data_IF_443624392087
#
_entry.id   IF_443624392087
#
_cell.length_a   1.000
_cell.length_b   1.000
_cell.length_c   1.000
_cell.angle_alpha   90.00
_cell.angle_beta   90.00
_cell.angle_gamma   90.00
#
_symmetry.space_group_name_H-M   'P 1'
#
loop_
_entity.id
_entity.type
_entity.pdbx_description
1 polymer ?
#
# COMPACT_ATOMS: atom_id res chain seq x y z
N UNK A 1 17.67 30.15 -17.97
CA UNK A 1 18.23 30.18 -16.06
C UNK A 1 17.54 28.77 -15.61
N UNK A 2 17.58 28.01 -15.31
CA UNK A 2 16.81 26.61 -14.46
C UNK A 2 17.61 26.60 -13.11
N UNK A 3 16.92 27.12 -11.95
CA UNK A 3 17.86 26.76 -11.01
C UNK A 3 16.85 25.89 -10.34
N UNK A 4 15.32 25.37 -10.71
CA UNK A 4 14.23 24.76 -10.32
C UNK A 4 14.87 23.46 -9.53
N UNK A 5 15.53 22.57 -10.02
CA UNK A 5 16.17 21.26 -9.71
C UNK A 5 16.49 20.64 -8.35
N UNK A 6 17.12 22.01 -7.59
CA UNK A 6 17.90 21.95 -6.57
C UNK A 6 16.90 22.21 -5.39
N UNK A 7 15.54 23.43 -6.04
CA UNK A 7 14.95 23.64 -4.93
C UNK A 7 13.85 21.85 -4.66
N UNK A 8 13.60 21.63 -5.71
CA UNK A 8 12.58 20.41 -5.54
C UNK A 8 12.99 19.37 -4.69
N UNK A 9 14.56 19.01 -4.86
CA UNK A 9 15.04 18.05 -3.83
C UNK A 9 15.27 18.03 -2.44
N UNK A 10 15.74 19.87 -2.13
CA UNK A 10 15.55 19.81 -0.79
C UNK A 10 14.21 20.39 -0.30
N UNK A 11 13.26 20.38 -1.20
CA UNK A 11 11.59 19.75 -0.97
C UNK A 11 10.85 18.67 -0.74
N UNK A 12 11.72 18.04 -1.10
CA UNK A 12 11.50 16.61 -0.87
C UNK A 12 12.32 16.05 0.27
N UNK A 13 13.35 16.72 0.35
CA UNK A 13 14.44 15.93 1.86
C UNK A 13 13.66 16.07 2.79
N UNK A 14 12.77 17.32 3.25
CA UNK A 14 12.62 18.59 4.30
C UNK A 14 11.19 17.87 4.47
N UNK A 15 10.48 17.03 3.41
CA UNK A 15 9.46 16.66 3.45
C UNK A 15 9.22 15.41 3.97
N UNK A 16 10.29 14.60 3.44
CA UNK A 16 11.02 13.30 4.42
C UNK A 16 11.39 13.55 5.73
N UNK A 17 11.91 14.54 6.41
CA UNK A 17 12.37 14.82 8.03
C UNK A 17 11.53 15.40 8.30
N UNK A 18 9.94 16.21 7.68
CA UNK A 18 9.24 16.34 8.55
C UNK A 18 7.66 15.40 8.52
N UNK A 19 8.30 14.15 7.87
CA UNK A 19 6.92 13.08 8.09
C UNK A 19 7.20 12.14 8.80
N UNK A 20 6.22 11.95 9.75
CA UNK A 20 7.18 10.33 10.85
C UNK A 20 6.66 9.19 10.01
N UNK A 21 7.55 8.52 10.20
CA UNK A 21 7.26 6.80 9.77
C UNK A 21 6.25 6.81 10.60
N UNK A 22 5.53 6.60 11.51
CA UNK A 22 4.17 6.48 12.58
C UNK A 22 3.04 7.50 11.43
N UNK A 23 3.15 8.38 11.42
CA UNK A 23 1.82 9.04 10.55
C UNK A 23 1.61 8.19 8.87
N UNK A 24 2.88 7.65 8.55
CA UNK A 24 2.66 6.93 6.91
C UNK A 24 2.30 5.58 7.44
N UNK A 25 2.71 5.03 8.47
CA UNK A 25 1.67 3.88 8.75
C UNK A 25 0.63 4.12 9.56
N UNK A 26 0.72 4.80 9.89
CA UNK A 26 -0.65 5.07 10.26
C UNK A 26 -2.02 5.57 9.39
N UNK A 27 -1.39 5.78 8.10
CA UNK A 27 -2.44 5.89 6.87
C UNK A 27 -2.63 4.92 6.41
N UNK A 28 -1.78 3.35 6.52
CA UNK A 28 -1.91 2.53 5.83
C UNK A 28 -2.86 1.32 7.19
N UNK A 29 -3.15 1.75 8.02
CA UNK A 29 -3.74 1.23 9.41
C UNK A 29 -2.62 0.26 10.43
N UNK A 30 -1.72 0.72 9.82
CA UNK A 30 -0.45 -0.09 10.32
C UNK A 30 -0.29 0.46 12.20
N UNK A 31 -0.10 0.00 12.99
CA UNK A 31 0.16 0.99 14.28
C UNK A 31 2.18 1.17 14.52
N UNK A 32 2.53 1.55 14.86
CA UNK A 32 4.38 1.71 15.21
C UNK A 32 4.04 1.20 16.75
N UNK A 33 4.76 -0.15 17.16
CA UNK A 33 4.71 -0.12 18.81
C UNK A 33 5.26 1.06 19.35
N UNK A 34 4.57 1.70 20.15
CA UNK A 34 5.62 2.46 21.60
C UNK A 34 6.83 2.16 21.96
N UNK A 35 7.05 1.28 21.61
CA UNK A 35 8.55 1.12 22.32
C UNK A 35 9.88 1.48 21.19
N UNK A 36 10.41 2.65 21.57
CA UNK A 36 11.55 3.21 21.39
C UNK A 36 12.66 2.65 21.44
N UNK A 37 13.29 1.82 20.68
CA UNK A 37 14.14 0.99 20.67
C UNK A 37 15.02 1.86 18.87
N UNK A 38 14.88 3.10 18.89
CA UNK A 38 15.44 3.45 17.18
C UNK A 38 14.90 2.53 16.35
N UNK A 39 14.49 1.42 16.26
CA UNK A 39 14.17 0.27 14.79
C UNK A 39 13.23 -0.49 15.27
N UNK A 40 12.46 -0.05 14.26
CA UNK A 40 11.29 -1.05 14.13
C UNK A 40 11.53 -1.90 13.29
N UNK A 41 11.02 -2.92 13.01
CA UNK A 41 10.54 -3.85 12.53
C UNK A 41 9.36 -4.46 12.07
N UNK A 42 8.86 -4.67 11.02
CA UNK A 42 7.67 -5.24 10.35
C UNK A 42 7.42 -6.24 9.29
N UNK A 43 6.58 -6.38 8.73
CA UNK A 43 6.88 -7.65 7.83
C UNK A 43 7.02 -6.79 6.65
N UNK A 44 7.75 -7.52 5.86
CA UNK A 44 8.40 -7.13 4.54
C UNK A 44 6.77 -6.55 3.55
N UNK A 45 7.18 -5.48 3.32
CA UNK A 45 5.63 -4.62 1.83
C UNK A 45 6.12 -5.03 0.40
N UNK A 46 7.23 -5.48 0.19
CA UNK A 46 8.18 -5.61 -1.00
C UNK A 46 7.41 -6.51 -1.87
N UNK A 47 7.09 -7.75 -1.43
CA UNK A 47 6.93 -9.50 -1.73
C UNK A 47 6.10 -9.99 -0.56
N UNK A 48 5.02 -10.43 -1.03
CA UNK A 48 3.42 -11.73 -0.57
C UNK A 48 4.73 -12.64 0.59
N UNK A 49 5.67 -12.98 -0.16
CA UNK A 49 6.09 -14.26 0.11
C UNK A 49 7.88 -13.94 1.37
N UNK A 50 7.38 -12.71 1.31
CA UNK A 50 8.81 -12.27 2.02
C UNK A 50 8.15 -11.29 3.46
N UNK A 51 6.71 -11.50 3.26
CA UNK A 51 5.95 -10.68 4.58
C UNK A 51 5.66 -11.73 5.44
N UNK A 52 5.77 -13.22 5.56
CA UNK A 52 5.97 -14.22 6.72
C UNK A 52 7.06 -14.14 7.12
N UNK A 53 6.89 -13.35 8.50
CA UNK A 53 8.27 -13.41 9.05
C UNK A 53 8.06 -13.45 10.54
N UNK A 54 8.69 -14.70 11.29
CA UNK A 54 7.68 -14.59 12.84
C UNK A 54 7.96 -13.25 13.68
N UNK A 55 9.62 -12.40 13.15
CA UNK A 55 10.43 -11.54 13.77
C UNK A 55 10.43 -10.48 13.00
N UNK A 56 9.71 -10.44 11.64
CA UNK A 56 9.46 -9.04 10.73
C UNK A 56 10.78 -9.12 9.95
N UNK A 57 10.69 -9.30 8.73
CA UNK A 57 12.27 -8.88 7.58
C UNK A 57 12.27 -7.64 7.20
N UNK A 58 11.38 -6.64 7.43
CA UNK A 58 11.81 -5.00 6.95
C UNK A 58 11.98 -4.54 8.23
N UNK A 59 13.17 -3.90 8.29
CA UNK A 59 13.62 -2.77 9.40
C UNK A 59 13.71 -1.37 8.89
N UNK A 60 12.81 -0.39 9.81
CA UNK A 60 13.22 1.03 9.31
C UNK A 60 13.46 1.46 10.50
N UNK A 61 15.06 2.64 10.30
CA UNK A 61 15.23 3.32 11.21
C UNK A 61 14.49 4.61 11.64
N UNK A 62 14.27 4.55 12.80
CA UNK A 62 13.19 5.64 13.56
C UNK A 62 13.92 6.76 13.62
N UNK A 63 15.28 6.51 14.22
CA UNK A 63 16.14 7.12 14.79
C UNK A 63 17.28 8.13 13.79
N UNK A 64 16.65 8.12 11.73
CA UNK A 64 17.56 8.52 11.19
C UNK A 64 16.76 9.29 10.60
N UNK A 65 17.26 10.60 10.69
CA UNK A 65 16.64 11.95 9.43
C UNK A 65 16.22 11.51 8.00
N UNK A 66 16.49 10.31 7.88
CA UNK A 66 16.32 9.91 6.24
C UNK A 66 14.84 8.32 6.21
N UNK A 67 14.92 8.11 7.74
CA UNK A 67 14.49 6.87 8.28
C UNK A 67 14.68 5.61 7.08
N UNK A 68 16.06 5.56 7.23
CA UNK A 68 16.53 4.33 6.08
C UNK A 68 15.53 2.68 6.73
N UNK A 69 15.57 1.79 5.57
CA UNK A 69 14.90 0.92 5.43
C UNK A 69 15.55 0.21 4.95
N UNK A 70 15.55 -1.21 5.64
CA UNK A 70 16.19 -2.25 4.69
C UNK A 70 15.44 -3.50 4.78
N UNK A 71 15.16 -4.45 3.88
CA UNK A 71 14.69 -5.36 3.69
C UNK A 71 15.64 -7.05 3.87
N UNK A 72 15.74 -7.76 5.33
CA UNK A 72 16.88 -8.25 4.78
C UNK A 72 17.17 -10.20 4.17
N UNK A 73 15.28 -10.20 3.59
CA UNK A 73 15.12 -10.96 1.99
C UNK A 73 15.72 -10.46 1.23
N UNK A 74 14.79 -9.71 0.85
CA UNK A 74 14.56 -8.83 -0.47
C UNK A 74 15.84 -7.82 -0.94
N UNK A 75 16.69 -7.55 -0.21
CA UNK A 75 17.86 -6.55 0.17
C UNK A 75 17.26 -5.39 -0.75
N UNK A 76 15.76 -5.28 -0.88
CA UNK A 76 15.78 -3.71 -1.05
C UNK A 76 15.96 -2.53 0.31
N UNK A 77 16.87 -1.82 -0.35
CA UNK A 77 17.60 -0.72 0.79
C UNK A 77 16.71 0.74 0.30
N UNK A 78 16.20 1.39 1.03
CA UNK A 78 15.69 2.82 0.76
C UNK A 78 15.49 4.13 2.00
N UNK A 79 14.66 4.83 1.94
CA UNK A 79 14.01 5.70 2.96
C UNK A 79 12.42 5.72 2.66
N UNK A 80 11.87 6.81 3.62
CA UNK A 80 10.57 6.64 3.66
C UNK A 80 9.78 6.44 2.22
N UNK A 81 10.17 7.23 1.12
CA UNK A 81 9.62 7.38 -0.29
C UNK A 81 9.47 5.49 -0.47
N UNK A 82 10.54 4.99 -0.68
CA UNK A 82 10.74 3.53 -0.60
C UNK A 82 9.55 2.91 0.16
N UNK A 83 9.74 3.06 1.38
CA UNK A 83 8.62 2.16 2.78
C UNK A 83 7.27 2.26 1.74
N UNK A 84 6.86 4.10 1.71
CA UNK A 84 5.57 4.33 0.96
C UNK A 84 5.59 3.38 -0.47
N UNK A 85 6.39 3.42 -1.46
CA UNK A 85 6.10 2.52 -2.69
C UNK A 85 5.97 1.53 -2.37
N UNK A 86 6.50 0.69 -1.53
CA UNK A 86 6.19 -1.03 -1.41
C UNK A 86 4.70 -0.60 -0.50
N UNK A 87 4.04 0.02 0.37
CA UNK A 87 3.06 0.12 1.23
C UNK A 87 2.03 -0.07 -0.02
N UNK A 88 2.03 0.81 -1.34
CA UNK A 88 1.43 0.77 -1.94
C UNK A 88 0.96 -0.21 -3.27
N UNK A 89 2.50 -0.41 -3.90
CA UNK A 89 2.42 -1.29 -4.90
C UNK A 89 2.62 -2.31 -4.28
N UNK A 90 3.36 -3.09 -3.04
CA UNK A 90 3.68 -4.48 -2.47
C UNK A 90 4.66 -4.97 -3.84
N UNK A 91 5.31 -4.22 -4.48
CA UNK A 91 6.80 -4.77 -5.02
C UNK A 91 7.91 -3.44 -4.69
N UNK A 92 9.04 -4.23 -5.37
CA UNK A 92 10.06 -3.35 -5.11
C UNK A 92 10.07 -1.75 -6.21
N UNK A 93 11.25 -1.45 -5.57
CA UNK A 93 11.21 -0.30 -7.15
C UNK A 93 11.77 -0.77 -7.92
N UNK A 94 11.44 0.02 -8.89
CA UNK A 94 12.39 -0.59 -10.48
C UNK A 94 13.54 0.07 -10.31
N UNK A 95 14.77 -1.27 -11.07
CA UNK A 95 15.80 -0.74 -10.94
C UNK A 95 16.19 -0.62 -9.29
N UNK A 96 15.90 -1.04 -8.40
CA UNK A 96 16.42 -1.06 -7.09
C UNK A 96 16.00 0.20 -6.44
N UNK A 97 16.13 1.85 -7.23
CA UNK A 97 15.77 2.88 -6.46
C UNK A 97 14.53 3.63 -7.28
N UNK A 98 13.86 4.22 -6.73
CA UNK A 98 12.61 4.74 -6.86
C UNK A 98 13.13 6.44 -8.01
N UNK A 99 12.76 6.18 -9.26
CA UNK A 99 13.15 7.11 -9.72
C UNK A 99 11.83 7.48 -11.15
N UNK A 100 12.11 9.06 -11.56
CA UNK A 100 10.61 9.15 -12.71
C UNK A 100 9.36 9.16 -12.05
N UNK A 101 8.21 8.91 -12.73
CA UNK A 101 7.28 8.60 -12.17
C UNK A 101 6.91 8.01 -10.98
N UNK A 102 7.69 6.75 -10.54
CA UNK A 102 7.44 6.04 -9.55
C UNK A 102 8.08 6.94 -7.98
N UNK A 103 8.69 7.89 -8.51
CA UNK A 103 9.48 8.73 -7.13
C UNK A 103 8.68 10.03 -7.18
N UNK A 104 7.95 10.59 -7.97
CA UNK A 104 6.60 11.36 -7.85
C UNK A 104 5.23 11.42 -7.73
N UNK A 105 4.92 9.89 -7.92
CA UNK A 105 3.63 9.39 -7.06
C UNK A 105 4.08 8.92 -5.44
N UNK A 106 5.43 8.53 -5.13
CA UNK A 106 5.21 8.47 -3.93
C UNK A 106 5.98 9.53 -3.55
N UNK A 107 6.37 10.66 -3.67
CA UNK A 107 6.20 11.81 -2.98
C UNK A 107 4.83 12.76 -3.15
N UNK A 108 4.44 12.59 -4.24
CA UNK A 108 2.97 13.21 -4.26
C UNK A 108 1.86 12.66 -2.92
N UNK A 109 1.68 11.46 -2.66
CA UNK A 109 1.35 10.73 -1.97
C UNK A 109 1.76 11.19 -0.33
N UNK A 110 3.25 10.79 -0.38
CA UNK A 110 3.85 11.65 0.77
C UNK A 110 3.16 12.97 1.59
N UNK A 111 2.89 13.92 0.40
CA UNK A 111 2.62 15.53 0.94
C UNK A 111 1.19 15.19 1.21
N UNK A 112 0.38 14.47 0.40
CA UNK A 112 -0.74 13.83 0.89
C UNK A 112 -1.24 13.72 2.33
N UNK A 113 -0.14 12.63 2.83
CA UNK A 113 0.08 12.09 4.25
C UNK A 113 0.18 13.29 5.08
N UNK A 114 1.10 14.10 4.90
CA UNK A 114 1.55 15.20 5.39
C UNK A 114 0.64 16.10 5.74
N UNK A 115 -0.35 15.86 4.81
CA UNK A 115 -1.74 17.02 5.26
C UNK A 115 -0.96 18.77 4.29
N UNK A 116 0.12 18.65 3.10
CA UNK A 116 0.42 19.49 2.25
C UNK A 116 -0.40 19.08 1.55
N UNK A 117 -0.84 20.95 0.59
CA UNK A 117 -1.40 21.00 -0.85
C UNK A 117 -0.55 20.08 -1.96
N UNK A 118 -1.08 19.15 -2.09
CA UNK A 118 -0.10 18.24 -3.64
C UNK A 118 -0.18 19.61 -4.90
N UNK A 119 0.64 19.79 -5.04
CA UNK A 119 0.28 20.78 -5.89
C UNK A 119 0.44 20.56 -7.81
N UNK A 120 0.14 19.03 -7.47
CA UNK A 120 -0.24 18.39 -8.57
C UNK A 120 -1.40 17.40 -8.58
N UNK A 121 -2.99 17.17 -8.74
CA UNK A 121 -3.59 16.44 -8.64
C UNK A 121 -3.70 15.36 -9.73
N UNK A 122 -3.62 14.29 -9.92
CA UNK A 122 -3.87 13.33 -10.90
C UNK A 122 -4.38 12.56 -9.67
N UNK A 123 -6.21 12.81 -10.00
CA UNK A 123 -6.78 11.90 -9.09
C UNK A 123 -7.11 10.17 -9.99
N UNK A 124 -6.65 9.38 -8.89
CA UNK A 124 -6.84 7.93 -9.10
C UNK A 124 -8.01 7.23 -7.55
N UNK A 125 -8.90 7.66 -7.86
CA UNK A 125 -10.06 6.53 -7.36
C UNK A 125 -9.75 6.02 -5.76
N UNK A 126 -9.91 6.64 -4.96
CA UNK A 126 -11.14 6.10 -3.87
C UNK A 126 -12.30 5.57 -4.50
N UNK A 127 -12.49 4.00 -4.42
CA UNK A 127 -13.46 3.25 -4.76
C UNK A 127 -14.18 4.19 -3.57
N UNK A 128 -15.44 3.88 -2.90
CA UNK A 128 -16.31 3.46 -1.87
C UNK A 128 -17.26 1.92 -2.92
N UNK A 129 -17.08 1.12 -2.00
CA UNK A 129 -18.00 -0.19 -2.47
C UNK A 129 -19.09 0.54 -1.41
N UNK A 130 -20.03 0.18 -2.58
CA UNK A 130 -21.68 0.46 -2.52
C UNK A 130 -22.08 -1.36 -2.34
N UNK A 131 -22.35 -1.64 -1.13
CA UNK A 131 -23.45 -2.84 -0.84
C UNK A 131 -24.61 -1.98 -1.23
N UNK A 132 -25.13 -3.18 -1.47
CA UNK A 132 -26.67 -3.00 -1.47
C UNK A 132 -27.55 -2.61 -3.08
N UNK A 133 -27.96 -3.49 -3.81
CA UNK A 133 -29.39 -3.84 -5.11
C UNK A 133 -29.90 -4.49 -4.78
N UNK A 134 -31.26 -5.00 -3.86
CA UNK A 134 -32.07 -5.70 -3.61
C UNK A 134 -32.77 -6.31 -5.21
N UNK A 135 -33.10 -7.14 -5.07
CA UNK A 135 -34.16 -7.97 -6.03
C UNK A 135 -34.86 -6.94 -6.04
N UNK A 136 -35.83 -7.21 -7.40
CA UNK A 136 -37.29 -8.22 -7.68
C UNK A 136 -37.33 -8.99 -8.93
N UNK A 137 -37.78 -10.11 -8.47
CA UNK A 137 -38.02 -10.78 -9.46
C UNK A 137 -39.73 -9.78 -10.04
N UNK A 138 -39.94 -10.48 -11.39
CA UNK A 138 -41.14 -11.23 -12.05
C UNK A 138 -40.65 -11.63 -13.21
N UNK A 139 -41.35 -12.81 -14.27
CA UNK A 139 -42.52 -13.18 -14.01
C UNK A 139 -41.97 -14.28 -14.90
N UNK A 140 -42.88 -15.78 -15.08
CA UNK A 140 -43.02 -16.80 -15.80
C UNK A 140 -42.69 -16.80 -17.48
N UNK A 141 -42.59 -17.95 -17.79
CA UNK A 141 -43.18 -18.51 -18.94
C UNK A 141 -42.49 -20.09 -19.34
N UNK A 142 -43.69 -21.13 -18.84
CA UNK A 142 -43.82 -22.60 -19.79
C UNK A 142 -43.20 -22.91 -20.42
N UNK A 143 -42.72 -24.25 -19.80
CA UNK A 143 -43.11 -25.14 -20.83
C UNK A 143 -42.43 -26.52 -19.70
N UNK A 144 -43.48 -27.48 -19.07
CA UNK A 144 -44.07 -28.19 -19.07
C UNK A 144 -43.63 -29.88 -19.65
N UNK A 145 -44.24 -31.07 -18.97
CA UNK A 145 -43.85 -32.02 -18.52
C UNK A 145 -43.55 -33.11 -19.37
N UNK A 146 -42.61 -34.18 -18.36
CA UNK A 146 -42.58 -35.61 -19.00
C UNK A 146 -42.19 -36.55 -17.62
N UNK A 147 -43.07 -37.34 -16.87
CA UNK A 147 -43.34 -38.40 -16.83
C UNK A 147 -42.55 -39.44 -16.37
N UNK A 148 -42.54 -40.32 -15.23
CA UNK A 148 -41.04 -41.02 -15.01
C UNK A 148 -41.40 -41.81 -13.91
N UNK A 149 -42.82 -42.27 -13.76
CA UNK A 149 -42.93 -43.14 -12.63
C UNK A 149 -41.78 -44.53 -12.41
N UNK A 150 -41.36 -44.60 -11.03
CA UNK A 150 -42.22 -45.95 -10.92
C UNK A 150 -41.12 -46.23 -9.77
N UNK A 151 -41.60 -46.85 -8.26
CA UNK A 151 -41.02 -47.27 -7.06
C UNK A 151 -40.51 -48.54 -6.99
N UNK A 152 -39.84 -48.56 -5.51
CA UNK A 152 -39.93 -50.16 -4.94
C UNK A 152 -38.85 -51.03 -5.07
N UNK A 153 -38.40 -51.56 -3.57
CA UNK A 153 -38.22 -52.86 -3.35
C UNK A 153 -36.82 -52.93 -3.05
N UNK A 154 -36.38 -53.13 -2.03
CA UNK A 154 -35.61 -53.95 -1.14
C UNK A 154 -34.83 -55.07 -0.86
N UNK A 155 -34.04 -55.13 0.06
CA UNK A 155 -32.88 -55.89 -0.34
C UNK A 155 -32.27 -56.08 1.07
#
# INVERSE_FOLDING_TARGET
MTPQKFGYMNDVDRLIEQTSVSQVLAHYGKPLPEKDSGEHRMDCVFNEDCADSQYGNLTVKLNDVINRIYCHTCKVRGNLLTLLHGLETHQPPTGGRLRGEEFKTAVAKLREIAGQPSENPSPVSSAPVIAESFHPTPQARLSSPSDGASPAASG
#
